data_IF_070120305099
#
_entry.id   IF_070120305099
#
_cell.length_a   1.000
_cell.length_b   1.000
_cell.length_c   1.000
_cell.angle_alpha   90.00
_cell.angle_beta   90.00
_cell.angle_gamma   90.00
#
_symmetry.space_group_name_H-M   'P 1'
#
loop_
_entity.id
_entity.type
_entity.pdbx_description
1 polymer ?
#
# COMPACT_ATOMS: atom_id res chain seq x y z
N UNK A 1 -19.31 3.74 0.26
CA UNK A 1 -18.22 4.92 -0.62
C UNK A 1 -17.58 5.17 0.93
N UNK A 2 -16.13 5.17 0.16
CA UNK A 2 -14.30 5.05 1.48
C UNK A 2 -13.91 3.63 1.55
N UNK A 3 -13.94 3.11 -0.02
CA UNK A 3 -13.48 1.41 0.33
C UNK A 3 -11.63 1.77 -0.10
N UNK A 4 -11.28 0.98 0.66
CA UNK A 4 -9.81 0.97 0.47
C UNK A 4 -8.76 -0.18 -0.02
N UNK A 5 -8.05 -0.14 -0.34
CA UNK A 5 -7.45 -1.47 -0.90
C UNK A 5 -6.35 -1.96 0.30
N UNK A 6 -5.72 -3.27 0.40
CA UNK A 6 -5.10 -3.70 1.53
C UNK A 6 -4.15 -4.80 0.74
N UNK A 7 -3.02 -4.35 0.53
CA UNK A 7 -2.06 -5.26 0.11
C UNK A 7 -1.03 -5.48 0.48
N UNK A 8 -0.86 -7.02 1.36
CA UNK A 8 0.32 -7.17 1.63
C UNK A 8 1.20 -7.82 0.75
N UNK A 9 2.98 -6.95 1.14
CA UNK A 9 3.77 -7.04 0.20
C UNK A 9 4.88 -8.11 1.16
N UNK A 10 6.08 -8.39 0.57
CA UNK A 10 7.40 -8.58 1.20
C UNK A 10 7.89 -7.73 1.50
N UNK A 11 8.97 -7.22 0.69
CA UNK A 11 9.49 -6.08 0.18
C UNK A 11 8.54 -4.06 -0.08
N UNK A 12 8.55 -3.73 0.18
CA UNK A 12 8.28 -1.96 0.09
C UNK A 12 8.11 -2.29 -1.79
N UNK A 13 7.34 -2.14 -2.51
CA UNK A 13 7.15 -1.74 -3.43
C UNK A 13 7.24 -0.72 -4.72
N UNK A 14 8.00 0.11 -4.61
CA UNK A 14 8.72 1.50 -4.93
C UNK A 14 7.53 1.38 -6.44
N UNK A 15 8.36 0.81 -7.37
CA UNK A 15 7.70 0.46 -8.68
C UNK A 15 6.23 0.53 -8.99
N UNK A 16 5.47 0.01 -8.40
CA UNK A 16 4.51 -0.38 -8.64
C UNK A 16 3.18 0.84 -7.42
N UNK A 17 3.87 1.32 -6.31
CA UNK A 17 3.68 2.25 -5.87
C UNK A 17 4.05 3.86 -7.13
N UNK A 18 4.55 4.17 -7.55
CA UNK A 18 4.95 4.54 -8.93
C UNK A 18 4.42 4.69 -9.97
N UNK A 19 3.47 2.94 -10.15
CA UNK A 19 3.04 3.21 -11.51
C UNK A 19 1.48 3.04 -11.05
N UNK A 20 1.16 3.30 -9.71
CA UNK A 20 -0.62 3.40 -9.70
C UNK A 20 -0.75 4.92 -10.68
N UNK A 21 -2.55 4.28 -10.81
CA UNK A 21 -2.44 5.23 -12.09
C UNK A 21 -3.17 6.32 -11.12
N UNK A 22 -3.46 7.83 -11.86
CA UNK A 22 -3.71 8.67 -11.59
C UNK A 22 -5.10 9.19 -11.01
N UNK A 23 -5.02 9.33 -9.52
CA UNK A 23 -6.67 9.23 -9.09
C UNK A 23 -6.41 8.19 -7.45
N UNK A 24 -5.18 7.24 -7.64
CA UNK A 24 -5.43 6.40 -6.44
C UNK A 24 -3.42 6.98 -5.82
N UNK A 25 -3.76 6.79 -4.66
CA UNK A 25 -2.14 6.49 -3.80
C UNK A 25 -2.15 5.74 -2.84
N UNK A 26 -0.65 5.52 -2.42
CA UNK A 26 -0.56 4.90 -1.33
C UNK A 26 -0.84 5.92 -0.21
N UNK A 27 -1.87 5.62 1.18
CA UNK A 27 -2.30 6.60 2.10
C UNK A 27 -1.15 6.08 3.67
N UNK A 28 -0.86 4.67 3.60
CA UNK A 28 0.23 4.43 4.67
C UNK A 28 1.00 3.07 4.16
N UNK A 29 1.67 2.73 4.68
CA UNK A 29 2.57 1.61 3.92
C UNK A 29 3.39 0.90 6.16
N UNK A 30 2.92 -0.41 6.36
CA UNK A 30 3.52 -0.53 7.78
C UNK A 30 4.19 -1.94 7.41
N UNK A 31 5.84 -1.57 7.98
CA UNK A 31 6.81 -2.97 7.96
C UNK A 31 5.52 -3.81 9.33
N UNK A 32 5.37 -5.10 9.15
CA UNK A 32 5.02 -6.20 9.75
C UNK A 32 5.49 -7.34 10.40
N UNK A 33 5.54 -7.64 11.97
CA UNK A 33 6.76 -8.30 11.92
C UNK A 33 5.56 -9.81 12.51
N UNK A 34 5.16 -10.80 11.10
CA UNK A 34 4.43 -11.87 11.51
C UNK A 34 5.11 -13.01 11.66
N UNK A 35 4.73 -13.69 13.15
CA UNK A 35 5.24 -14.72 13.34
C UNK A 35 5.51 -15.92 12.65
N UNK A 36 6.68 -16.63 12.62
CA UNK A 36 6.88 -17.17 11.33
C UNK A 36 7.05 -17.03 9.94
N UNK A 37 7.29 -16.05 9.33
CA UNK A 37 7.62 -15.75 8.48
C UNK A 37 9.08 -15.30 8.11
N UNK A 38 9.93 -15.80 6.92
CA UNK A 38 11.27 -15.92 7.28
C UNK A 38 11.98 -14.30 6.65
N UNK A 39 11.12 -13.24 6.57
CA UNK A 39 11.19 -12.03 5.68
C UNK A 39 10.26 -11.28 5.89
N UNK A 40 10.98 -9.85 5.67
CA UNK A 40 9.44 -8.62 6.16
C UNK A 40 8.29 -8.79 4.92
N UNK A 41 7.79 -8.01 5.40
CA UNK A 41 6.23 -7.93 5.23
C UNK A 41 5.77 -6.67 5.38
N UNK A 42 5.19 -6.03 4.48
CA UNK A 42 4.60 -4.41 4.08
C UNK A 42 2.91 -4.79 3.81
N UNK A 43 2.67 -3.98 4.79
CA UNK A 43 0.81 -4.07 4.53
C UNK A 43 0.83 -2.36 3.91
N UNK A 44 0.47 -2.10 2.67
CA UNK A 44 -0.15 -1.29 2.18
C UNK A 44 -1.34 -0.75 1.97
N UNK A 45 -2.01 0.35 2.45
CA UNK A 45 -2.97 0.59 2.72
C UNK A 45 -3.30 1.65 0.96
N UNK A 46 -4.20 1.41 -0.47
CA UNK A 46 -4.22 2.03 -1.12
C UNK A 46 -5.66 3.39 -1.19
N UNK A 47 -5.93 4.26 -1.63
CA UNK A 47 -7.24 4.46 -1.56
C UNK A 47 -6.90 5.51 -2.93
N UNK A 48 -8.34 5.98 -3.22
CA UNK A 48 -8.47 7.00 -3.95
C UNK A 48 -8.44 7.89 -3.67
N UNK A 49 -7.57 8.94 -4.18
CA UNK A 49 -6.71 10.22 -4.01
C UNK A 49 -7.99 11.31 -3.97
N UNK A 50 -7.89 12.15 -2.92
CA UNK A 50 -8.96 13.77 -3.21
C UNK A 50 -8.75 13.81 -4.59
N UNK A 51 -9.75 14.16 -5.38
CA UNK A 51 -9.52 15.35 -6.02
C UNK A 51 -8.91 16.74 -5.16
N UNK A 52 -7.93 17.35 -6.05
CA UNK A 52 -7.60 18.81 -5.44
C UNK A 52 -8.76 19.79 -6.12
N UNK A 53 -9.37 19.80 -5.33
CA UNK A 53 -10.48 21.33 -6.22
C UNK A 53 -9.89 22.25 -6.15
#
# INVERSE_FOLDING_TARGET
ENGEFLAMKGQYPDDEVSALPAGWQVESSQALTVPGADGERHLLVVRRAPLSR
#
